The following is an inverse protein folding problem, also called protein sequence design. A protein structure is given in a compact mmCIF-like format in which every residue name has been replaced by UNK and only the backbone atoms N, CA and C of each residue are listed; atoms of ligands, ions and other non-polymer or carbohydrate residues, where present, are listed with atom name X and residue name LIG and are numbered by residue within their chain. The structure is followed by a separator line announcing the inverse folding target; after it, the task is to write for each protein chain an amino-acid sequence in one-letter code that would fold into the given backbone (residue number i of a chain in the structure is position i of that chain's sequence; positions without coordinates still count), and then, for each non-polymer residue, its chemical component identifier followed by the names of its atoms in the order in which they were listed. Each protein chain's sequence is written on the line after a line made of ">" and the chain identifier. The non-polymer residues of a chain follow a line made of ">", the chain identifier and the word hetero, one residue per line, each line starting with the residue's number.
data_IF_434254602585
#
_entry.id   IF_434254602585
#
_cell.length_a   1.000
_cell.length_b   1.000
_cell.length_c   1.000
_cell.angle_alpha   90.00
_cell.angle_beta   90.00
_cell.angle_gamma   90.00
#
_symmetry.space_group_name_H-M   'P 1'
#
loop_
_entity.id
_entity.type
_entity.pdbx_description
1 polymer ?
#
# COMPACT_ATOMS: atom_id res chain seq x y z
N UNK A 1 -4.14 -33.70 -19.20
CA UNK A 1 -3.39 -34.55 -20.76
C UNK A 1 -2.53 -35.50 -20.03
N UNK A 2 -3.20 -36.67 -19.89
CA UNK A 2 -2.40 -37.78 -19.78
C UNK A 2 -1.60 -38.07 -21.46
N UNK A 3 -0.37 -38.10 -22.10
CA UNK A 3 0.07 -38.40 -23.04
C UNK A 3 0.42 -39.69 -23.03
N UNK A 4 -0.54 -40.75 -23.92
CA UNK A 4 -0.31 -42.03 -24.57
C UNK A 4 1.01 -42.78 -24.62
N UNK A 5 1.63 -42.56 -23.56
CA UNK A 5 2.79 -43.48 -23.46
C UNK A 5 2.83 -44.76 -24.32
N UNK A 6 3.47 -44.48 -25.54
CA UNK A 6 3.80 -45.57 -26.77
C UNK A 6 5.35 -46.20 -25.83
N UNK A 7 4.79 -47.07 -25.05
CA UNK A 7 5.75 -48.30 -24.47
C UNK A 7 6.90 -48.82 -25.93
N UNK A 8 6.10 -49.27 -27.15
CA UNK A 8 6.73 -49.93 -28.06
C UNK A 8 7.68 -48.86 -28.77
N UNK A 9 8.28 -47.91 -28.71
CA UNK A 9 9.26 -46.90 -29.60
C UNK A 9 9.89 -46.37 -28.18
N UNK A 10 9.78 -47.10 -27.04
CA UNK A 10 10.49 -46.62 -25.71
C UNK A 10 11.53 -47.22 -26.00
N UNK A 11 12.68 -46.38 -25.42
CA UNK A 11 14.88 -46.97 -25.44
C UNK A 11 14.30 -47.98 -24.13
N UNK A 12 15.49 -48.28 -24.25
CA UNK A 12 15.67 -49.43 -23.08
C UNK A 12 15.96 -48.91 -21.44
N UNK A 13 16.67 -47.65 -21.84
CA UNK A 13 16.77 -46.99 -20.30
C UNK A 13 15.75 -46.17 -20.06
N UNK A 14 14.76 -45.88 -21.08
CA UNK A 14 13.23 -44.75 -20.69
C UNK A 14 12.68 -46.04 -20.04
N UNK A 15 12.68 -47.14 -20.38
CA UNK A 15 11.57 -48.49 -20.06
C UNK A 15 12.20 -48.91 -18.34
N UNK A 16 13.79 -48.65 -18.33
CA UNK A 16 13.90 -49.25 -16.91
C UNK A 16 13.38 -48.05 -15.70
N UNK A 17 13.59 -46.84 -16.23
CA UNK A 17 13.55 -45.58 -15.85
C UNK A 17 12.58 -45.89 -14.87
N UNK A 18 10.94 -45.72 -15.89
CA UNK A 18 9.38 -46.02 -15.85
C UNK A 18 9.28 -47.33 -14.84
N UNK A 19 9.72 -48.32 -14.80
CA UNK A 19 9.47 -49.10 -13.97
C UNK A 19 10.08 -49.01 -12.78
N UNK A 20 11.71 -48.79 -12.30
CA UNK A 20 11.79 -47.93 -11.38
C UNK A 20 10.65 -47.39 -10.67
N UNK A 21 10.05 -45.90 -11.52
CA UNK A 21 9.15 -44.84 -10.69
C UNK A 21 7.85 -45.35 -10.49
N UNK A 22 7.74 -46.77 -11.01
CA UNK A 22 6.01 -47.29 -10.33
C UNK A 22 6.90 -48.36 -9.46
N UNK A 23 8.27 -48.30 -8.68
CA UNK A 23 8.27 -49.19 -7.47
C UNK A 23 8.54 -50.79 -8.02
N UNK A 24 8.78 -50.81 -9.37
CA UNK A 24 8.88 -52.50 -9.69
C UNK A 24 10.22 -52.64 -10.04
N UNK A 25 10.79 -53.73 -9.75
CA UNK A 25 11.81 -53.99 -9.96
C UNK A 25 12.11 -54.66 -11.90
N UNK A 26 13.49 -54.60 -12.46
CA UNK A 26 13.74 -54.60 -13.90
C UNK A 26 14.92 -55.60 -13.44
N UNK A 27 14.92 -56.37 -12.84
CA UNK A 27 16.04 -57.17 -12.62
C UNK A 27 15.77 -58.65 -13.03
N UNK A 28 14.66 -58.97 -13.40
CA UNK A 28 14.63 -60.32 -13.51
C UNK A 28 14.24 -60.39 -15.24
N UNK A 29 14.24 -58.63 -15.90
CA UNK A 29 13.99 -58.90 -17.19
C UNK A 29 15.33 -59.02 -18.16
N UNK A 30 15.35 -60.42 -18.89
CA UNK A 30 16.47 -60.63 -19.38
C UNK A 30 16.22 -60.23 -20.98
N UNK A 31 15.36 -60.01 -21.60
CA UNK A 31 14.88 -59.68 -22.97
C UNK A 31 14.18 -58.19 -22.82
N UNK A 32 14.10 -57.68 -24.27
CA UNK A 32 13.71 -56.44 -24.43
C UNK A 32 12.09 -56.37 -24.45
N UNK A 33 11.43 -57.79 -24.43
CA UNK A 33 10.15 -58.09 -24.55
C UNK A 33 9.52 -57.74 -23.16
N UNK A 34 10.93 -58.40 -22.19
CA UNK A 34 10.28 -58.33 -20.42
C UNK A 34 10.21 -57.00 -20.52
N UNK A 35 11.23 -56.05 -20.68
CA UNK A 35 11.10 -54.80 -20.16
C UNK A 35 10.04 -53.59 -20.55
N UNK A 36 8.96 -54.14 -22.02
CA UNK A 36 8.04 -53.65 -22.47
C UNK A 36 7.10 -54.04 -21.57
N UNK A 37 6.74 -55.23 -21.07
CA UNK A 37 5.64 -56.07 -20.39
C UNK A 37 5.72 -55.45 -19.13
N UNK A 38 7.18 -55.50 -18.56
CA UNK A 38 7.29 -54.44 -17.39
C UNK A 38 6.78 -53.17 -16.90
N UNK A 39 7.07 -52.34 -18.43
CA UNK A 39 6.83 -51.22 -18.27
C UNK A 39 5.25 -50.77 -18.43
N UNK A 40 4.28 -51.82 -19.15
CA UNK A 40 3.09 -51.68 -18.96
C UNK A 40 2.55 -51.84 -17.77
N UNK A 41 2.75 -52.74 -17.07
CA UNK A 41 2.80 -52.72 -15.50
C UNK A 41 2.92 -51.95 -14.89
N UNK A 42 3.84 -50.94 -15.23
CA UNK A 42 4.59 -49.74 -14.14
C UNK A 42 3.54 -48.92 -14.50
N UNK A 43 3.07 -48.77 -15.81
CA UNK A 43 2.01 -47.53 -16.75
C UNK A 43 0.75 -47.70 -15.98
N UNK A 44 0.26 -49.27 -15.51
CA UNK A 44 -0.78 -49.51 -14.92
C UNK A 44 -1.10 -49.40 -13.45
N UNK A 45 0.19 -49.42 -13.01
CA UNK A 45 0.57 -49.40 -11.06
C UNK A 45 0.40 -47.80 -10.87
N UNK A 46 0.99 -46.59 -11.82
CA UNK A 46 1.28 -45.39 -11.90
C UNK A 46 -0.26 -45.00 -12.13
N UNK A 47 -1.05 -45.28 -13.14
CA UNK A 47 -2.51 -45.12 -13.23
C UNK A 47 -3.77 -45.62 -11.99
N UNK A 48 -3.51 -46.29 -11.40
CA UNK A 48 -4.26 -47.19 -10.41
C UNK A 48 -3.89 -46.48 -9.10
N UNK A 49 -2.65 -46.16 -8.89
CA UNK A 49 -2.14 -45.25 -8.05
C UNK A 49 -2.52 -43.16 -8.16
N UNK A 50 -2.81 -43.00 -8.88
CA UNK A 50 -3.49 -41.73 -9.82
C UNK A 50 -4.96 -41.77 -9.12
N UNK A 51 -5.50 -43.23 -9.72
CA UNK A 51 -6.91 -43.21 -9.50
C UNK A 51 -7.52 -43.34 -8.01
N UNK A 52 -6.81 -44.07 -7.38
CA UNK A 52 -7.11 -44.35 -6.11
C UNK A 52 -6.18 -43.14 -4.94
N UNK A 53 -5.75 -41.93 -5.50
CA UNK A 53 -5.33 -40.57 -4.78
C UNK A 53 -6.76 -40.42 -4.38
N UNK A 54 -7.38 -39.51 -3.18
CA UNK A 54 -8.47 -39.20 -2.65
C UNK A 54 -8.40 -37.80 -3.47
N UNK A 55 -10.13 -37.68 -3.65
CA UNK A 55 -10.26 -36.12 -4.11
C UNK A 55 -9.40 -35.61 -3.41
N UNK A 56 -8.76 -34.59 -3.62
CA UNK A 56 -8.37 -33.45 -2.25
C UNK A 56 -9.52 -33.12 -1.42
N UNK A 57 -9.67 -32.74 -0.34
CA UNK A 57 -10.55 -32.12 0.47
C UNK A 57 -11.25 -30.80 0.24
N UNK A 58 -12.43 -30.58 0.21
CA UNK A 58 -13.15 -29.12 0.00
C UNK A 58 -12.30 -28.25 0.90
N UNK A 59 -11.82 -27.27 -0.41
CA UNK A 59 -10.31 -26.20 0.07
C UNK A 59 -9.05 -26.90 0.05
N UNK A 60 -8.90 -27.50 -0.45
CA UNK A 60 -7.14 -28.16 -0.40
C UNK A 60 -5.94 -27.42 -1.37
N UNK A 61 -5.10 -26.73 -1.57
CA UNK A 61 -4.39 -26.31 -2.84
C UNK A 61 -4.15 -27.27 -3.57
N UNK A 62 -4.66 -26.95 -4.78
CA UNK A 62 -4.22 -27.33 -5.87
C UNK A 62 -2.95 -27.29 -6.72
N UNK A 63 -2.00 -27.77 -7.33
CA UNK A 63 -1.32 -27.23 -7.98
C UNK A 63 -1.09 -26.86 -9.59
N UNK A 64 -1.25 -26.23 -9.94
CA UNK A 64 -1.30 -26.56 -11.79
C UNK A 64 -0.04 -25.25 -12.50
N UNK A 65 0.43 -25.41 -13.74
CA UNK A 65 0.89 -23.92 -13.98
C UNK A 65 0.59 -23.51 -15.48
N UNK A 66 0.09 -22.35 -15.18
CA UNK A 66 -0.48 -20.80 -16.50
C UNK A 66 1.05 -20.24 -16.93
N UNK A 67 1.01 -20.23 -17.95
CA UNK A 67 2.36 -19.65 -18.91
C UNK A 67 2.73 -20.70 -18.75
N UNK A 68 4.39 -19.93 -17.68
CA UNK A 68 5.64 -20.79 -17.49
C UNK A 68 5.45 -21.17 -15.84
N UNK A 69 4.72 -20.20 -15.26
CA UNK A 69 4.29 -20.40 -13.75
C UNK A 69 3.70 -21.46 -13.19
N UNK A 70 4.43 -22.40 -12.42
CA UNK A 70 3.58 -22.88 -11.45
C UNK A 70 2.96 -21.64 -10.35
N UNK A 71 2.05 -22.03 -10.29
CA UNK A 71 0.49 -21.82 -9.94
C UNK A 71 -0.13 -22.47 -8.66
N UNK A 72 -0.49 -22.04 -7.21
CA UNK A 72 -1.07 -22.71 -6.00
C UNK A 72 -2.52 -22.13 -6.63
N UNK A 73 -4.29 -22.75 -6.87
CA UNK A 73 -4.85 -22.88 -6.59
C UNK A 73 -5.80 -23.17 -5.53
N UNK A 74 -6.80 -22.07 -5.08
CA UNK A 74 -7.59 -22.49 -4.04
C UNK A 74 -8.74 -22.05 -4.07
N UNK A 75 -9.87 -22.97 -3.93
CA UNK A 75 -11.09 -22.26 -3.83
C UNK A 75 -11.59 -22.40 -2.46
N UNK A 76 -12.87 -20.84 -2.35
CA UNK A 76 -13.24 -20.75 -1.42
C UNK A 76 -14.99 -20.51 -1.83
N UNK A 77 -15.86 -20.43 -1.23
CA UNK A 77 -17.14 -20.31 -1.11
C UNK A 77 -17.99 -20.82 -2.16
N UNK A 78 -17.27 -22.66 -2.02
CA UNK A 78 -17.80 -23.49 -2.75
C UNK A 78 -17.62 -23.03 -4.50
N UNK A 79 -16.50 -22.43 -4.73
CA UNK A 79 -16.18 -21.99 -6.20
C UNK A 79 -15.72 -23.31 -6.13
N UNK A 80 -15.86 -23.42 -7.82
CA UNK A 80 -14.96 -24.66 -8.76
C UNK A 80 -14.62 -24.15 -9.89
N UNK A 81 -13.64 -25.19 -10.86
CA UNK A 81 -13.16 -24.77 -12.26
C UNK A 81 -14.25 -24.20 -12.78
N UNK A 82 -15.28 -24.56 -12.79
CA UNK A 82 -16.24 -24.44 -13.75
C UNK A 82 -17.50 -23.22 -13.25
N UNK A 83 -17.18 -23.16 -11.78
CA UNK A 83 -18.47 -22.00 -11.39
C UNK A 83 -17.86 -21.19 -10.06
N UNK A 84 -17.44 -20.17 -10.61
CA UNK A 84 -16.67 -19.04 -9.67
C UNK A 84 -17.49 -17.50 -10.99
N UNK A 85 -17.20 -16.40 -9.29
CA UNK A 85 -17.68 -14.96 -10.00
C UNK A 85 -16.21 -14.57 -9.88
N UNK A 86 -15.34 -14.75 -9.13
CA UNK A 86 -14.19 -14.07 -9.04
C UNK A 86 -12.45 -14.77 -9.30
N UNK A 87 -11.89 -14.20 -9.53
CA UNK A 87 -10.23 -14.77 -9.29
C UNK A 87 -9.66 -13.57 -9.15
N UNK A 88 -9.09 -14.47 -8.37
CA UNK A 88 -7.82 -13.61 -7.33
C UNK A 88 -6.58 -13.60 -7.80
N UNK A 89 -5.59 -13.34 -8.69
CA UNK A 89 -4.05 -13.88 -8.16
C UNK A 89 -3.71 -12.74 -7.95
N UNK A 90 -2.48 -13.42 -6.92
CA UNK A 90 -1.79 -12.85 -5.81
C UNK A 90 0.20 -13.20 -5.99
N UNK A 91 0.70 -11.87 -6.45
CA UNK A 91 2.05 -12.48 -6.51
C UNK A 91 2.77 -12.36 -5.48
N UNK A 92 3.78 -13.12 -4.58
CA UNK A 92 4.31 -13.17 -4.00
C UNK A 92 5.85 -12.10 -3.82
N UNK A 93 6.47 -11.47 -2.27
CA UNK A 93 7.42 -10.89 -2.30
C UNK A 93 9.01 -11.28 -2.73
N UNK A 94 10.18 -10.63 -3.16
CA UNK A 94 11.19 -11.36 -2.90
C UNK A 94 11.62 -12.12 -1.70
N UNK A 95 12.12 -13.72 -2.64
CA UNK A 95 13.02 -14.73 -1.38
C UNK A 95 11.44 -15.22 -0.38
N UNK A 96 10.28 -14.83 -1.08
CA UNK A 96 8.92 -15.71 -0.11
C UNK A 96 8.67 -16.92 -0.56
N UNK A 97 8.27 -17.85 0.09
CA UNK A 97 7.97 -19.33 -0.20
C UNK A 97 6.93 -19.20 -1.36
N UNK A 98 6.61 -20.05 -2.08
CA UNK A 98 5.21 -20.34 -2.89
C UNK A 98 3.65 -20.01 -2.23
N UNK A 99 3.93 -20.52 -1.00
CA UNK A 99 2.78 -20.75 -0.72
C UNK A 99 2.86 -19.53 0.70
N UNK A 100 3.77 -18.52 0.50
CA UNK A 100 3.44 -17.45 1.66
C UNK A 100 1.93 -16.89 1.54
N UNK A 101 1.66 -16.67 0.54
CA UNK A 101 0.78 -15.32 0.46
C UNK A 101 -1.11 -16.52 0.56
N UNK A 102 -0.96 -18.14 0.42
CA UNK A 102 -1.91 -19.04 0.70
C UNK A 102 -2.69 -18.91 1.73
N UNK A 103 -2.60 -18.55 2.87
CA UNK A 103 -3.16 -18.23 4.21
C UNK A 103 -4.50 -16.93 3.84
N UNK A 104 -3.77 -16.35 3.26
CA UNK A 104 -4.84 -15.12 2.88
C UNK A 104 -6.01 -15.33 2.28
N UNK A 105 -6.18 -16.62 1.31
CA UNK A 105 -7.07 -16.89 1.05
C UNK A 105 -8.76 -17.48 1.55
N UNK A 106 -8.54 -17.83 3.33
CA UNK A 106 -9.55 -18.25 3.93
C UNK A 106 -10.04 -16.55 4.62
N UNK A 107 -9.27 -15.64 5.16
CA UNK A 107 -10.00 -14.80 6.08
C UNK A 107 -10.65 -13.86 4.76
N UNK A 108 -10.01 -13.96 3.52
CA UNK A 108 -10.46 -12.95 2.52
C UNK A 108 -11.58 -13.14 1.91
N UNK A 109 -11.85 -14.63 1.70
CA UNK A 109 -13.22 -15.92 1.67
C UNK A 109 -14.28 -15.39 1.82
N UNK A 110 -13.82 -15.40 3.56
CA UNK A 110 -14.76 -14.91 4.48
C UNK A 110 -15.20 -13.95 4.39
N UNK A 111 -14.54 -12.73 4.35
CA UNK A 111 -15.28 -11.30 4.16
C UNK A 111 -15.88 -11.16 2.35
N UNK A 112 -15.53 -12.14 1.41
CA UNK A 112 -16.50 -12.11 0.74
C UNK A 112 -17.83 -12.49 0.53
N UNK A 113 -18.28 -12.98 1.82
CA UNK A 113 -19.45 -13.67 1.93
C UNK A 113 -19.47 -15.11 0.72
N UNK A 114 -20.76 -14.53 0.10
CA UNK A 114 -21.15 -15.56 -0.72
C UNK A 114 -21.02 -15.57 -2.55
N UNK A 115 -19.68 -14.73 -2.69
CA UNK A 115 -18.65 -14.71 -3.80
C UNK A 115 -18.19 -16.04 -3.72
N UNK A 116 -18.08 -17.08 -4.77
CA UNK A 116 -17.61 -17.77 -5.38
C UNK A 116 -15.87 -17.52 -5.50
N UNK A 117 -15.29 -17.13 -4.96
CA UNK A 117 -13.27 -17.01 -5.45
C UNK A 117 -12.86 -18.30 -5.89
N UNK A 118 -12.08 -18.29 -7.20
CA UNK A 118 -10.46 -19.00 -7.34
C UNK A 118 -9.78 -18.31 -6.82
N UNK A 119 -8.42 -18.21 -5.78
CA UNK A 119 -7.31 -17.51 -5.92
C UNK A 119 -6.08 -18.42 -6.26
N UNK A 120 -5.50 -17.38 -7.26
CA UNK A 120 -4.36 -18.14 -7.66
C UNK A 120 -2.63 -17.16 -6.91
N UNK A 121 -1.65 -18.40 -7.26
CA UNK A 121 -0.94 -17.80 -6.00
C UNK A 121 0.43 -18.32 -7.14
N UNK A 122 0.95 -17.64 -8.77
CA UNK A 122 1.85 -17.65 -9.28
C UNK A 122 3.38 -17.78 -8.41
N UNK A 123 4.57 -18.48 -8.78
CA UNK A 123 5.84 -18.51 -8.17
C UNK A 123 6.35 -18.04 -9.28
N UNK A 124 7.61 -17.35 -9.57
CA UNK A 124 8.49 -16.61 -10.26
C UNK A 124 9.94 -17.74 -9.91
N UNK A 125 9.96 -18.13 -8.64
CA UNK A 125 11.32 -18.77 -7.83
C UNK A 125 11.45 -17.63 -6.60
N UNK A 126 12.88 -17.37 -6.59
CA UNK A 126 12.92 -16.35 -5.55
C UNK A 126 12.61 -14.83 -5.95
N UNK A 127 12.23 -14.63 -7.52
CA UNK A 127 12.32 -12.95 -7.34
C UNK A 127 11.41 -13.31 -8.76
N UNK A 128 10.71 -12.36 -8.99
CA UNK A 128 10.35 -11.89 -10.16
C UNK A 128 11.29 -11.14 -11.04
N UNK A 129 11.95 -10.56 -10.69
CA UNK A 129 13.11 -9.84 -11.87
C UNK A 129 14.08 -9.46 -10.98
N UNK A 130 15.38 -9.26 -11.45
CA UNK A 130 16.37 -8.89 -10.48
C UNK A 130 15.99 -7.80 -9.47
N UNK A 131 16.92 -8.04 -8.20
CA UNK A 131 16.76 -6.85 -7.33
C UNK A 131 18.18 -6.33 -6.91
N UNK A 132 18.54 -5.43 -6.79
CA UNK A 132 19.72 -5.48 -6.08
C UNK A 132 19.81 -4.64 -5.25
N UNK A 133 19.24 -5.00 -4.09
CA UNK A 133 19.37 -4.53 -2.66
C UNK A 133 20.63 -3.18 -2.25
N UNK A 134 21.96 -3.49 -2.48
CA UNK A 134 22.68 -2.91 -2.42
C UNK A 134 22.49 -1.79 -3.20
N UNK A 135 22.47 -1.63 -4.31
CA UNK A 135 21.89 -0.14 -5.30
C UNK A 135 20.84 0.30 -4.48
N UNK A 136 19.84 -0.28 -4.41
CA UNK A 136 18.56 0.64 -3.19
C UNK A 136 19.09 0.81 -2.12
N UNK A 137 19.71 0.21 -1.14
CA UNK A 137 20.09 0.60 0.10
C UNK A 137 21.43 1.81 -0.22
N UNK A 138 22.05 1.79 -1.67
CA UNK A 138 23.22 2.50 -1.65
C UNK A 138 21.89 4.47 -1.91
N UNK A 139 20.91 4.25 -2.52
CA UNK A 139 20.42 5.30 -3.07
C UNK A 139 19.90 5.70 -2.37
N UNK A 140 18.96 4.97 -1.01
CA UNK A 140 17.83 5.49 -0.42
C UNK A 140 18.82 6.24 0.91
N UNK A 141 20.21 5.48 1.54
CA UNK A 141 21.41 6.46 1.83
C UNK A 141 21.88 7.86 1.38
N UNK A 142 21.66 7.48 0.32
CA UNK A 142 22.09 8.94 -0.80
C UNK A 142 21.19 10.24 -0.96
N UNK A 143 19.97 9.86 -0.98
CA UNK A 143 18.74 10.34 -0.86
C UNK A 143 17.73 10.22 -2.34
N UNK A 144 16.67 11.40 -1.53
CA UNK A 144 15.24 10.78 -2.41
C UNK A 144 15.50 10.66 -4.04
N UNK A 145 16.52 11.97 -4.49
CA UNK A 145 16.71 12.13 -6.09
C UNK A 145 17.14 10.93 -6.50
N UNK A 146 18.13 10.43 -5.46
CA UNK A 146 18.64 9.13 -6.17
C UNK A 146 17.66 7.74 -6.06
N UNK A 147 16.99 7.84 -5.12
CA UNK A 147 15.45 6.68 -5.28
C UNK A 147 14.48 6.83 -6.41
N UNK A 148 14.51 7.79 -6.42
CA UNK A 148 13.42 8.71 -7.59
C UNK A 148 14.54 8.32 -9.35
N UNK A 149 15.38 8.17 -9.17
CA UNK A 149 16.09 7.79 -10.12
C UNK A 149 15.79 6.41 -10.53
N UNK A 150 15.87 5.67 -9.50
CA UNK A 150 15.58 3.65 -9.52
C UNK A 150 14.12 3.30 -9.88
N UNK A 151 13.37 4.43 -9.68
CA UNK A 151 12.47 3.94 -9.92
C UNK A 151 11.85 4.00 -11.30
N UNK A 152 12.29 4.76 -12.02
CA UNK A 152 12.05 5.69 -12.95
C UNK A 152 12.94 4.48 -14.65
N UNK A 153 13.70 4.13 -14.11
CA UNK A 153 14.41 2.90 -14.96
C UNK A 153 13.52 1.36 -14.76
N UNK A 154 13.57 0.76 -15.74
CA UNK A 154 13.02 -0.90 -15.31
C UNK A 154 14.15 -1.83 -15.13
N UNK A 155 14.21 -2.36 -13.37
CA UNK A 155 14.62 -3.25 -13.46
C UNK A 155 15.40 -4.43 -14.37
N UNK A 156 16.83 -5.14 -14.21
CA UNK A 156 16.81 -6.20 -14.97
C UNK A 156 15.58 -7.14 -15.47
N UNK A 157 15.82 -8.03 -15.68
CA UNK A 157 14.60 -8.94 -15.78
C UNK A 157 13.22 -8.49 -15.75
N UNK A 158 12.71 -7.42 -15.75
CA UNK A 158 11.46 -6.81 -15.62
C UNK A 158 10.67 -7.01 -17.34
N UNK A 159 11.13 -6.63 -18.48
CA UNK A 159 10.54 -6.59 -19.38
C UNK A 159 10.18 -8.07 -19.70
N UNK A 160 11.10 -9.05 -19.69
CA UNK A 160 11.11 -10.56 -19.39
C UNK A 160 9.64 -10.68 -18.41
N UNK A 161 9.76 -10.35 -17.23
CA UNK A 161 9.21 -10.93 -16.28
C UNK A 161 7.17 -10.30 -16.91
N UNK A 162 7.23 -9.22 -17.22
CA UNK A 162 5.92 -8.52 -17.95
C UNK A 162 5.47 -9.28 -19.18
N UNK A 163 6.61 -9.64 -20.06
CA UNK A 163 6.33 -10.66 -21.31
C UNK A 163 5.03 -12.38 -20.31
N UNK A 164 6.32 -12.88 -19.47
CA UNK A 164 5.68 -14.31 -18.85
C UNK A 164 4.45 -13.93 -18.00
N UNK A 165 4.32 -12.37 -17.40
CA UNK A 165 3.15 -12.24 -16.94
C UNK A 165 1.66 -12.03 -17.15
N UNK A 166 2.02 -11.75 -18.88
CA UNK A 166 0.75 -11.54 -19.57
C UNK A 166 0.55 -12.87 -19.94
N UNK A 167 1.26 -13.58 -20.21
CA UNK A 167 1.02 -14.85 -20.95
C UNK A 167 0.35 -16.01 -19.67
N UNK A 168 0.97 -15.32 -18.15
CA UNK A 168 0.44 -16.31 -16.87
C UNK A 168 -1.28 -15.82 -17.05
N UNK A 169 -1.42 -14.53 -16.94
CA UNK A 169 -2.87 -14.15 -17.11
C UNK A 169 -3.74 -14.20 -18.08
N UNK A 170 -3.19 -14.40 -19.47
CA UNK A 170 -4.08 -15.10 -20.64
C UNK A 170 -4.46 -16.58 -20.71
N UNK A 171 -3.56 -17.38 -19.84
CA UNK A 171 -3.56 -18.70 -19.11
C UNK A 171 -5.04 -18.39 -18.59
N UNK A 172 -4.86 -17.55 -17.23
CA UNK A 172 -5.38 -17.72 -16.42
C UNK A 172 -7.03 -17.42 -16.96
N UNK A 173 -7.83 -16.48 -17.74
CA UNK A 173 -8.42 -16.14 -18.24
C UNK A 173 -9.17 -17.38 -19.03
N UNK A 174 -8.19 -17.80 -20.13
CA UNK A 174 -8.58 -18.93 -20.74
C UNK A 174 -9.01 -20.47 -19.68
N UNK A 175 -8.59 -20.48 -18.74
CA UNK A 175 -9.23 -21.37 -17.64
C UNK A 175 -10.33 -21.14 -16.31
N UNK A 176 -10.49 -20.06 -16.40
CA UNK A 176 -11.53 -19.47 -15.44
C UNK A 176 -12.59 -17.81 -16.23
N UNK A 177 -12.96 -18.44 -17.58
CA UNK A 177 -13.39 -17.55 -18.73
C UNK A 177 -14.89 -16.76 -17.68
N UNK A 178 -15.20 -16.96 -17.01
CA UNK A 178 -16.49 -16.37 -16.31
C UNK A 178 -16.53 -15.81 -14.75
N UNK A 179 -15.28 -15.82 -14.45
CA UNK A 179 -15.05 -14.48 -13.20
C UNK A 179 -14.49 -13.66 -13.74
N UNK A 180 -14.70 -12.11 -12.78
CA UNK A 180 -14.19 -10.57 -12.92
C UNK A 180 -12.73 -10.99 -12.52
N UNK A 181 -11.31 -10.68 -12.91
CA UNK A 181 -10.48 -10.50 -12.97
C UNK A 181 -9.61 -9.82 -11.98
N UNK A 182 -8.99 -9.62 -10.24
CA UNK A 182 -7.87 -9.30 -9.77
C UNK A 182 -6.70 -9.63 -9.74
N UNK A 183 -5.86 -8.40 -9.98
CA UNK A 183 -4.89 -8.66 -9.75
C UNK A 183 -4.13 -7.73 -8.48
N UNK A 184 -3.20 -8.78 -7.55
CA UNK A 184 -2.73 -8.12 -6.83
C UNK A 184 -1.24 -8.89 -6.41
N UNK A 185 -0.92 -8.25 -5.33
CA UNK A 185 0.26 -8.90 -4.94
C UNK A 185 1.18 -7.81 -3.67
N UNK A 186 2.73 -8.61 -2.55
CA UNK A 186 2.90 -7.83 -2.04
C UNK A 186 4.39 -7.87 -2.12
N UNK A 187 4.84 -6.19 -2.00
CA UNK A 187 6.19 -5.71 -2.39
C UNK A 187 6.64 -6.05 -3.67
N UNK A 188 7.89 -6.50 -3.70
CA UNK A 188 7.90 -7.03 -5.53
C UNK A 188 6.66 -7.42 -6.62
N UNK A 189 6.01 -8.37 -5.78
CA UNK A 189 4.68 -9.07 -6.67
C UNK A 189 3.52 -7.94 -6.67
N UNK A 190 3.39 -6.89 -5.76
CA UNK A 190 2.77 -5.79 -5.94
C UNK A 190 2.98 -5.11 -6.93
N UNK A 191 4.39 -4.77 -7.75
CA UNK A 191 4.84 -3.84 -8.26
C UNK A 191 4.85 -4.51 -9.38
N UNK A 192 4.81 -6.13 -9.52
CA UNK A 192 4.60 -6.88 -11.08
C UNK A 192 3.35 -7.32 -11.21
N UNK A 193 2.53 -6.67 -10.28
CA UNK A 193 1.09 -6.88 -10.50
C UNK A 193 0.42 -5.94 -11.12
N UNK A 194 0.80 -4.88 -10.33
CA UNK A 194 0.64 -3.24 -10.75
C UNK A 194 1.06 -3.47 -12.68
N UNK A 195 2.24 -3.76 -12.45
CA UNK A 195 2.58 -3.57 -14.36
C UNK A 195 2.31 -4.28 -15.32
N UNK A 196 1.56 -5.64 -14.69
CA UNK A 196 0.85 -6.56 -15.53
C UNK A 196 -0.73 -6.12 -15.82
N UNK A 197 -1.38 -5.61 -14.99
CA UNK A 197 -2.86 -4.75 -14.90
C UNK A 197 -2.47 -3.92 -15.56
N UNK A 198 -1.57 -2.56 -15.93
CA UNK A 198 -1.48 -1.36 -16.70
C UNK A 198 -0.88 -2.13 -18.23
N UNK A 199 -0.68 -2.99 -17.91
CA UNK A 199 0.03 -3.77 -19.71
C UNK A 199 -1.07 -4.32 -19.98
N UNK A 200 -1.70 -4.97 -19.70
CA UNK A 200 -3.08 -5.45 -20.07
C UNK A 200 -3.49 -4.84 -21.58
N UNK A 201 -4.28 -5.24 -22.70
CA UNK A 201 -5.34 -5.15 -24.03
C UNK A 201 -6.67 -3.79 -23.24
N UNK A 202 -6.84 -2.99 -23.37
CA UNK A 202 -7.66 -2.01 -23.17
C UNK A 202 -9.11 -2.86 -23.22
N UNK A 203 -9.37 -3.88 -23.73
CA UNK A 203 -10.57 -3.95 -23.60
C UNK A 203 -10.45 -5.49 -22.96
N UNK A 204 -9.50 -6.06 -22.39
CA UNK A 204 -9.61 -6.91 -21.36
C UNK A 204 -10.00 -6.12 -19.67
N UNK A 205 -11.13 -6.67 -19.71
CA UNK A 205 -12.05 -6.56 -18.25
C UNK A 205 -10.73 -6.96 -17.17
N UNK A 206 -10.36 -6.09 -16.04
CA UNK A 206 -9.69 -6.17 -15.14
C UNK A 206 -11.28 -5.30 -13.82
N UNK A 207 -11.38 -6.03 -12.57
CA UNK A 207 -12.35 -5.68 -11.96
C UNK A 207 -11.59 -5.35 -10.91
N UNK A 208 -10.26 -5.03 -10.27
CA UNK A 208 -9.28 -4.77 -9.47
C UNK A 208 -7.64 -4.78 -9.68
N UNK A 209 -6.70 -3.94 -9.22
CA UNK A 209 -5.64 -4.08 -8.62
C UNK A 209 -5.32 -3.80 -6.75
N UNK A 210 -4.62 -4.61 -6.51
CA UNK A 210 -4.26 -4.61 -5.08
C UNK A 210 -2.64 -4.69 -4.92
N UNK A 211 -2.17 -3.38 -4.72
CA UNK A 211 -0.64 -2.88 -4.59
C UNK A 211 -0.52 -2.94 -2.99
N UNK A 212 0.28 -3.85 -2.29
CA UNK A 212 0.37 -4.12 -0.73
C UNK A 212 1.84 -3.93 -0.72
N UNK A 213 2.65 -2.81 0.12
CA UNK A 213 3.61 -2.44 0.50
C UNK A 213 4.46 -2.90 -0.69
N UNK A 214 4.19 -1.86 -1.95
CA UNK A 214 4.67 -2.37 -3.14
C UNK A 214 5.67 -0.45 -3.53
N UNK A 215 6.18 -0.30 -4.57
CA UNK A 215 6.89 0.92 -4.52
C UNK A 215 6.61 0.90 -6.53
N UNK A 216 6.27 2.30 -6.66
CA UNK A 216 5.85 2.87 -8.09
C UNK A 216 7.32 2.53 -8.98
N UNK A 217 7.53 1.97 -10.00
CA UNK A 217 8.20 1.37 -11.10
C UNK A 217 7.68 2.29 -12.27
N UNK A 218 8.35 1.69 -13.15
CA UNK A 218 8.56 2.95 -14.50
C UNK A 218 8.00 3.75 -14.54
N UNK A 219 8.34 4.89 -13.76
CA UNK A 219 6.63 5.81 -13.31
C UNK A 219 6.66 6.23 -14.26
N UNK A 220 6.87 7.16 -15.31
CA UNK A 220 6.34 7.91 -16.73
C UNK A 220 5.45 6.81 -17.04
N UNK A 221 6.07 5.39 -17.46
CA UNK A 221 5.05 4.27 -18.08
C UNK A 221 3.64 4.16 -17.57
N UNK A 222 3.74 3.71 -16.07
CA UNK A 222 2.74 3.68 -15.45
C UNK A 222 1.97 5.04 -15.54
N UNK A 223 2.25 6.23 -15.04
CA UNK A 223 1.29 7.23 -15.30
C UNK A 223 1.04 7.51 -16.15
N UNK A 224 1.65 7.19 -17.97
CA UNK A 224 0.61 7.56 -18.77
C UNK A 224 -0.65 6.24 -19.39
N UNK A 225 -0.04 5.31 -18.78
CA UNK A 225 -1.07 3.97 -18.81
C UNK A 225 -2.85 4.16 -17.94
N UNK A 226 -2.31 4.56 -16.62
CA UNK A 226 -3.21 4.98 -16.03
C UNK A 226 -3.96 5.80 -16.28
N UNK A 227 -3.84 7.15 -17.11
CA UNK A 227 -4.64 7.86 -17.47
C UNK A 227 -5.28 7.47 -18.56
N UNK A 228 -5.17 6.35 -19.06
CA UNK A 228 -6.06 6.38 -20.63
C UNK A 228 -7.31 5.11 -20.10
N UNK A 229 -7.42 4.56 -19.00
CA UNK A 229 -8.96 4.43 -18.48
C UNK A 229 -9.27 4.65 -16.78
N UNK A 230 -10.46 4.21 -16.05
CA UNK A 230 -10.31 4.37 -14.94
C UNK A 230 -9.98 2.88 -14.63
N UNK A 231 -9.08 3.05 -13.55
CA UNK A 231 -8.90 1.36 -12.43
C UNK A 231 -9.39 1.90 -11.12
N UNK A 232 -9.71 0.51 -10.45
CA UNK A 232 -10.25 -0.30 -9.40
C UNK A 232 -8.86 0.36 -8.42
N UNK A 233 -8.36 0.25 -8.30
CA UNK A 233 -7.12 0.33 -7.27
C UNK A 233 -7.38 0.88 -5.55
N UNK A 234 -6.77 -0.62 -4.97
CA UNK A 234 -6.56 -0.46 -3.43
C UNK A 234 -4.97 -0.40 -3.17
N UNK A 235 -4.45 0.50 -2.61
CA UNK A 235 -2.84 0.73 -1.87
C UNK A 235 -2.97 0.58 -1.25
N UNK A 236 -2.26 -0.54 -0.44
CA UNK A 236 -2.07 -0.68 1.43
C UNK A 236 -0.66 -0.35 1.68
N UNK A 237 -0.08 0.31 2.47
CA UNK A 237 1.44 0.40 3.24
C UNK A 237 1.66 0.22 4.62
N UNK A 238 2.90 0.11 4.57
CA UNK A 238 2.98 -0.06 6.52
C UNK A 238 3.63 1.25 6.47
N UNK A 239 3.18 2.01 7.81
CA UNK A 239 3.47 3.63 7.63
C UNK A 239 5.23 3.35 8.56
N UNK A 240 5.42 2.38 8.98
CA UNK A 240 6.66 1.88 9.94
C UNK A 240 7.50 1.03 8.96
N UNK A 241 7.34 0.68 7.78
CA UNK A 241 8.18 0.13 6.84
C UNK A 241 9.73 0.22 6.28
N UNK A 242 10.81 -0.42 6.66
CA UNK A 242 11.80 -0.15 6.81
C UNK A 242 12.23 -0.27 5.60
N UNK A 243 11.70 -1.07 4.94
CA UNK A 243 12.22 -1.33 3.55
C UNK A 243 12.14 -0.12 2.48
N UNK A 244 10.67 0.01 2.44
CA UNK A 244 10.16 0.78 1.56
C UNK A 244 9.66 1.95 1.89
N UNK A 245 9.93 3.49 1.83
CA UNK A 245 9.39 4.41 2.57
C UNK A 245 8.06 4.60 2.32
N UNK A 246 7.38 5.26 3.54
CA UNK A 246 5.80 5.67 3.50
C UNK A 246 6.17 7.33 3.59
N UNK A 247 6.28 7.89 2.28
CA UNK A 247 6.82 9.25 2.02
C UNK A 247 4.98 10.11 1.98
N UNK A 248 3.89 9.37 2.13
CA UNK A 248 2.58 10.13 2.26
C UNK A 248 2.26 10.17 3.71
N UNK A 249 1.95 11.06 4.16
CA UNK A 249 1.20 11.51 5.74
C UNK A 249 -0.12 11.54 5.51
N UNK A 250 -0.58 11.96 4.80
CA UNK A 250 -1.76 12.54 4.69
C UNK A 250 -2.95 12.35 2.87
N UNK A 251 -4.00 11.97 2.61
CA UNK A 251 -4.78 12.19 1.43
C UNK A 251 -5.85 12.76 2.10
N UNK A 252 -6.33 14.40 1.81
CA UNK A 252 -7.82 14.60 1.77
C UNK A 252 -8.28 15.14 0.57
N UNK A 253 -9.84 15.48 0.76
CA UNK A 253 -10.81 16.00 -0.56
C UNK A 253 -10.39 17.31 -0.53
N UNK A 254 -10.05 18.65 -1.22
CA UNK A 254 -10.15 19.68 -1.29
C UNK A 254 -11.51 20.15 -1.68
N UNK A 255 -11.52 21.62 -1.65
CA UNK A 255 -12.56 22.51 -2.00
C UNK A 255 -13.44 22.25 -3.24
N UNK A 256 -12.21 21.82 -4.18
CA UNK A 256 -12.66 22.10 -5.45
C UNK A 256 -12.86 20.30 -6.19
N UNK A 257 -13.18 19.07 -5.15
CA UNK A 257 -13.47 17.81 -5.51
C UNK A 257 -11.45 17.61 -5.60
N UNK A 258 -10.45 18.23 -5.75
CA UNK A 258 -9.25 17.80 -6.03
C UNK A 258 -8.77 16.90 -4.88
N UNK A 259 -7.96 16.37 -5.02
CA UNK A 259 -7.06 15.30 -3.60
C UNK A 259 -5.54 15.81 -3.20
N UNK A 260 -5.86 16.52 -2.31
CA UNK A 260 -4.40 17.11 -1.35
C UNK A 260 -4.17 16.16 -1.18
N UNK A 261 -2.53 15.85 -1.15
CA UNK A 261 -1.47 14.85 -0.54
C UNK A 261 -0.46 15.44 -0.30
N UNK A 262 -0.22 15.16 1.47
CA UNK A 262 0.90 15.82 1.96
C UNK A 262 1.98 14.86 2.00
N UNK A 263 3.01 14.82 1.55
CA UNK A 263 4.49 14.05 1.57
C UNK A 263 4.57 14.56 2.74
N UNK A 264 5.66 13.66 3.91
CA UNK A 264 6.15 13.87 5.27
C UNK A 264 7.48 14.10 4.42
N UNK A 265 8.43 13.06 4.14
CA UNK A 265 9.92 13.35 3.71
C UNK A 265 10.26 14.29 2.78
N UNK A 266 9.40 15.01 1.74
CA UNK A 266 9.26 16.09 0.67
C UNK A 266 9.20 16.58 1.43
N UNK A 267 8.50 16.95 2.34
CA UNK A 267 7.82 18.45 2.67
C UNK A 267 6.86 19.19 2.13
N UNK A 268 6.10 18.43 1.12
CA UNK A 268 5.67 19.21 0.08
C UNK A 268 3.87 18.73 0.38
N UNK A 269 3.83 19.41 0.22
CA UNK A 269 1.36 19.47 -0.24
C UNK A 269 1.71 19.73 -1.79
N UNK A 270 0.83 18.69 -1.98
CA UNK A 270 0.24 18.98 -3.52
C UNK A 270 -1.40 18.80 -3.27
N UNK A 271 -2.06 19.71 -4.46
CA UNK A 271 -3.38 19.36 -4.85
C UNK A 271 -3.35 18.85 -6.61
N UNK A 272 -4.20 17.38 -6.50
CA UNK A 272 -4.05 16.81 -7.46
C UNK A 272 -5.20 17.06 -8.02
N UNK A 273 -5.35 17.27 -9.19
CA UNK A 273 -7.18 17.40 -10.38
C UNK A 273 -7.45 16.00 -9.93
N UNK A 274 -8.99 15.89 -9.99
CA UNK A 274 -9.69 14.51 -9.77
C UNK A 274 -9.75 13.67 -10.93
N UNK A 275 -10.03 14.60 -12.36
CA UNK A 275 -9.60 14.07 -13.42
C UNK A 275 -8.48 13.51 -13.68
N UNK A 276 -7.55 13.21 -12.70
CA UNK A 276 -5.95 13.10 -13.08
C UNK A 276 -5.23 14.18 -14.19
N UNK A 277 -5.68 15.16 -14.25
CA UNK A 277 -4.97 16.12 -15.48
C UNK A 277 -3.66 16.48 -14.49
N UNK A 278 -3.30 16.36 -13.61
CA UNK A 278 -1.75 16.65 -12.60
C UNK A 278 -2.31 17.94 -11.74
N UNK A 279 -1.34 18.02 -11.41
CA UNK A 279 -1.10 19.11 -10.07
C UNK A 279 -1.38 20.25 -10.68
N UNK A 280 -2.81 20.74 -9.91
CA UNK A 280 -3.52 22.20 -9.37
C UNK A 280 -2.76 23.01 -8.84
N UNK A 281 -1.36 23.00 -7.71
CA UNK A 281 -1.17 23.66 -7.03
C UNK A 281 -0.06 23.02 -6.59
N UNK A 282 1.07 23.29 -5.99
CA UNK A 282 2.21 22.42 -5.26
C UNK A 282 2.29 23.61 -4.03
N UNK A 283 2.98 23.38 -2.68
CA UNK A 283 3.40 23.80 -1.37
C UNK A 283 4.92 23.14 -1.20
N UNK A 284 5.58 23.68 -0.78
CA UNK A 284 6.85 22.86 -0.62
C UNK A 284 7.94 23.24 0.60
N UNK A 285 8.57 22.67 1.27
CA UNK A 285 9.79 23.31 2.17
C UNK A 285 10.70 23.17 1.57
N UNK A 286 11.39 22.03 0.87
CA UNK A 286 12.27 21.74 0.44
C UNK A 286 12.52 20.93 -1.27
N UNK A 287 11.51 21.10 -1.65
CA UNK A 287 11.01 21.11 -3.41
C UNK A 287 11.66 22.79 -4.28
N UNK A 288 12.37 22.33 -5.39
CA UNK A 288 11.97 23.89 -5.96
C UNK A 288 11.09 23.42 -6.71
N UNK A 289 10.50 24.59 -7.54
CA UNK A 289 9.29 24.71 -8.71
C UNK A 289 9.84 23.90 -9.70
N UNK A 290 10.92 23.41 -10.46
CA UNK A 290 11.46 22.80 -11.38
C UNK A 290 11.73 21.22 -10.99
N UNK A 291 11.73 20.72 -9.61
CA UNK A 291 11.76 19.72 -9.04
C UNK A 291 10.72 19.00 -8.51
N UNK A 292 9.57 19.71 -8.58
CA UNK A 292 7.92 19.45 -8.48
C UNK A 292 7.33 18.99 -9.51
N UNK A 293 8.03 18.70 -10.61
CA UNK A 293 6.92 18.87 -11.97
C UNK A 293 6.07 19.92 -12.27
N UNK A 294 5.87 21.04 -11.98
CA UNK A 294 4.60 21.98 -11.68
C UNK A 294 4.67 22.32 -13.61
N UNK A 295 5.03 21.49 -14.22
CA UNK A 295 5.04 21.81 -15.71
C UNK A 295 4.11 22.11 -16.50
N UNK A 296 2.88 21.39 -16.20
CA UNK A 296 1.62 20.81 -16.93
C UNK A 296 0.91 22.23 -16.59
N UNK A 297 1.08 23.43 -15.68
CA UNK A 297 0.14 24.44 -15.75
C UNK A 297 -0.56 24.76 -14.06
N UNK A 298 0.11 24.20 -13.36
CA UNK A 298 -0.27 24.38 -12.14
C UNK A 298 0.34 25.81 -11.42
N UNK A 299 -0.05 25.58 -9.87
CA UNK A 299 0.27 27.04 -9.44
C UNK A 299 1.58 26.79 -8.32
N UNK A 300 2.66 27.09 -8.05
CA UNK A 300 3.82 27.12 -7.03
C UNK A 300 3.67 27.95 -6.28
N UNK A 301 3.07 27.49 -5.08
CA UNK A 301 2.98 28.27 -3.58
C UNK A 301 4.37 28.95 -3.08
N UNK A 302 5.08 29.44 -3.16
CA UNK A 302 6.04 30.02 -2.09
C UNK A 302 5.51 30.60 -0.69
N UNK A 303 6.70 30.35 -0.02
CA UNK A 303 5.77 31.24 1.58
C UNK A 303 6.50 32.31 1.52
N UNK A 304 5.75 33.21 2.53
CA UNK A 304 5.65 34.63 2.86
C UNK A 304 7.24 34.92 3.48
N UNK A 305 7.58 34.26 4.57
CA UNK A 305 8.57 34.24 5.30
C UNK A 305 9.31 33.02 5.55
N UNK A 306 10.62 32.32 5.70
CA UNK A 306 11.26 31.20 5.87
C UNK A 306 10.46 30.34 7.06
N UNK A 307 10.47 30.96 8.01
CA UNK A 307 9.63 31.00 9.23
C UNK A 307 8.55 30.42 8.97
N UNK A 308 7.44 30.77 8.50
CA UNK A 308 6.35 29.40 8.07
C UNK A 308 6.25 28.48 7.25
N UNK A 309 7.30 27.95 6.67
CA UNK A 309 7.70 26.66 6.39
C UNK A 309 7.37 25.55 7.37
N UNK A 310 6.73 24.59 6.83
CA UNK A 310 5.81 23.81 7.66
C UNK A 310 7.30 22.39 7.22
N UNK A 311 7.59 21.50 8.30
CA UNK A 311 8.18 20.04 8.40
C UNK A 311 7.61 18.90 8.81
N UNK A 312 7.73 17.72 8.09
CA UNK A 312 6.99 16.65 7.89
C UNK A 312 5.93 17.13 8.05
N UNK A 313 5.00 17.61 6.94
CA UNK A 313 3.38 17.91 7.59
C UNK A 313 2.99 16.56 7.75
N UNK A 314 1.44 16.52 8.42
CA UNK A 314 0.33 15.67 8.66
C UNK A 314 -0.81 16.39 8.28
N UNK A 315 -1.90 15.73 8.59
CA UNK A 315 -3.14 15.86 8.36
C UNK A 315 -3.47 16.92 7.81
N UNK A 316 -2.85 17.39 6.39
CA UNK A 316 -3.10 18.27 5.49
C UNK A 316 -4.63 18.36 4.71
N UNK A 317 -5.34 19.69 5.10
CA UNK A 317 -6.89 19.67 4.92
C UNK A 317 -7.55 21.31 4.37
N UNK A 318 -7.85 20.86 3.56
CA UNK A 318 -8.82 22.33 2.81
C UNK A 318 -9.88 22.69 3.64
N UNK A 319 -9.72 23.56 4.39
CA UNK A 319 -10.94 24.31 4.72
C UNK A 319 -12.11 25.06 3.98
N UNK A 320 -13.03 24.95 4.76
CA UNK A 320 -14.11 25.50 3.40
C UNK A 320 -13.82 26.69 2.30
N UNK A 321 -13.43 27.44 3.47
CA UNK A 321 -13.07 28.88 2.85
C UNK A 321 -11.53 28.50 1.54
N UNK A 322 -11.49 27.70 2.04
CA UNK A 322 -9.83 27.49 0.69
C UNK A 322 -8.51 27.08 1.15
N UNK A 323 -8.84 27.50 2.71
CA UNK A 323 -7.13 27.65 3.44
C UNK A 323 -6.94 26.02 3.95
N UNK A 324 -5.60 26.35 3.77
CA UNK A 324 -5.00 25.07 4.06
C UNK A 324 -4.42 24.60 5.38
N UNK A 325 -5.21 23.91 6.35
CA UNK A 325 -4.58 23.67 7.44
C UNK A 325 -4.07 22.19 7.48
N UNK A 326 -2.74 22.25 8.49
CA UNK A 326 -1.87 21.11 8.15
C UNK A 326 -1.03 21.15 9.74
N UNK A 327 -0.66 20.21 10.21
CA UNK A 327 -0.04 19.63 11.26
C UNK A 327 1.88 19.75 10.74
N UNK A 328 2.62 20.50 11.33
CA UNK A 328 3.51 20.59 11.14
C UNK A 328 4.61 20.20 12.25
N UNK A 329 4.98 18.65 11.87
CA UNK A 329 5.65 18.14 13.07
C UNK A 329 7.14 18.63 13.25
N UNK A 330 8.05 18.85 12.25
CA UNK A 330 8.77 19.90 12.64
C UNK A 330 10.06 18.58 12.81
N UNK A 331 10.22 17.65 12.23
CA UNK A 331 11.82 17.04 12.37
C UNK A 331 12.60 17.42 11.57
N UNK A 332 12.56 17.78 10.59
CA UNK A 332 13.25 18.11 9.28
C UNK A 332 13.40 19.74 9.56
N UNK A 333 13.05 20.27 10.07
CA UNK A 333 13.20 21.70 10.63
C UNK A 333 14.84 22.11 10.46
N UNK A 334 15.29 22.93 10.14
CA UNK A 334 17.03 23.32 9.60
C UNK A 334 17.38 23.79 11.40
N UNK A 335 18.29 22.61 11.93
CA UNK A 335 18.40 22.57 13.04
C UNK A 335 17.77 21.19 14.01
N UNK A 336 16.97 20.46 13.76
CA UNK A 336 16.21 19.95 14.38
C UNK A 336 17.00 18.39 13.62
N UNK A 337 17.03 17.65 14.53
CA UNK A 337 17.42 16.17 14.05
C UNK A 337 16.54 15.25 15.10
N UNK A 338 16.07 13.62 15.05
CA UNK A 338 16.58 12.78 15.49
C UNK A 338 16.94 12.42 16.51
N UNK A 339 18.08 12.75 16.30
CA UNK A 339 19.22 13.01 17.72
C UNK A 339 19.57 14.24 18.27
N UNK A 340 18.72 15.48 18.03
CA UNK A 340 18.87 16.69 18.64
C UNK A 340 17.74 17.61 18.48
N UNK A 341 16.79 17.29 19.36
CA UNK A 341 15.53 17.60 19.19
C UNK A 341 15.12 19.34 20.08
N UNK A 342 16.75 19.45 20.90
CA UNK A 342 16.86 20.78 21.58
C UNK A 342 16.20 21.99 20.67
N UNK A 343 15.10 22.81 21.22
CA UNK A 343 14.78 23.86 20.62
C UNK A 343 13.48 23.44 19.11
N UNK A 344 13.02 22.02 18.96
CA UNK A 344 12.44 22.00 18.10
C UNK A 344 10.98 21.60 18.67
N UNK A 345 9.96 22.04 17.74
CA UNK A 345 8.17 22.40 18.00
C UNK A 345 7.84 21.95 17.12
N UNK A 346 6.81 21.33 16.97
CA UNK A 346 5.34 21.20 16.45
C UNK A 346 4.44 22.28 17.16
N UNK A 347 3.63 22.72 15.30
CA UNK A 347 2.80 22.84 15.30
C UNK A 347 1.31 22.89 15.01
N UNK A 348 0.14 23.22 14.87
CA UNK A 348 -1.40 23.46 13.71
C UNK A 348 -1.21 24.87 12.97
N UNK A 349 -0.97 24.81 11.91
CA UNK A 349 -0.52 25.70 11.32
C UNK A 349 -1.61 26.34 9.88
N UNK A 350 -2.36 27.10 9.62
CA UNK A 350 -3.39 26.94 8.63
C UNK A 350 -2.38 28.67 7.64
N UNK A 351 -2.88 28.36 6.49
CA UNK A 351 -2.37 29.20 5.17
C UNK A 351 -3.55 29.84 4.46
N UNK A 352 -3.81 31.03 3.86
CA UNK A 352 -4.19 31.39 3.14
C UNK A 352 -3.55 31.22 1.74
N UNK A 353 -3.76 30.68 0.73
CA UNK A 353 -2.94 30.53 -0.62
C UNK A 353 -3.95 31.22 -1.76
N UNK A 354 -2.97 32.53 -1.83
CA UNK A 354 -3.12 33.64 -2.76
C UNK A 354 -2.71 33.23 -4.18
N UNK A 355 -3.41 32.78 -5.04
CA UNK A 355 -3.35 32.53 -6.25
C UNK A 355 -2.65 33.55 -7.58
N UNK A 356 -3.07 34.43 -7.10
CA UNK A 356 -2.52 36.07 -7.65
C UNK A 356 -1.05 36.05 -7.37
N UNK A 357 -0.61 36.27 -6.24
CA UNK A 357 0.45 36.55 -5.51
C UNK A 357 1.01 35.25 -6.10
N UNK A 358 0.67 34.48 -5.83
CA UNK A 358 1.36 32.66 -5.67
C UNK A 358 2.52 32.76 -4.56
N UNK A 359 1.85 32.98 -3.04
CA UNK A 359 2.04 32.90 -1.86
C UNK A 359 1.43 32.38 -0.95
N UNK A 360 1.93 31.59 0.04
CA UNK A 360 1.32 30.84 1.08
C UNK A 360 1.59 31.79 2.38
N UNK A 361 0.68 32.43 2.89
CA UNK A 361 0.73 33.56 4.07
C UNK A 361 -0.38 32.63 5.53
N UNK A 362 0.44 32.70 6.69
CA UNK A 362 0.31 32.31 7.42
C UNK A 362 -1.46 32.88 8.36
N UNK A 363 -2.36 32.28 8.12
CA UNK A 363 -3.90 32.43 8.88
C UNK A 363 -3.84 32.81 10.47
N UNK A 364 -3.37 31.34 10.97
CA UNK A 364 -3.56 31.23 12.43
C UNK A 364 -2.59 30.18 12.23
N UNK A 365 -2.06 29.90 13.20
CA UNK A 365 -1.64 29.13 14.30
C UNK A 365 -1.28 28.86 15.49
N UNK A 366 -1.27 27.69 15.73
CA UNK A 366 -0.85 26.90 17.49
C UNK A 366 0.00 26.25 17.87
N UNK A 367 1.06 26.66 18.51
CA UNK A 367 2.27 25.89 19.78
C UNK A 367 1.92 26.24 21.08
N UNK A 368 2.22 24.61 21.82
CA UNK A 368 1.82 24.72 23.10
C UNK A 368 3.04 24.31 23.91
N UNK A 369 3.32 24.58 24.98
CA UNK A 369 2.58 25.69 25.46
C UNK A 369 2.98 27.24 25.69
N UNK A 370 3.51 27.38 25.09
CA UNK A 370 4.10 28.60 24.29
C UNK A 370 3.32 29.23 23.26
N UNK A 371 3.07 30.60 23.34
CA UNK A 371 2.67 31.28 21.75
C UNK A 371 3.49 32.42 21.56
N UNK A 372 4.69 32.05 20.81
CA UNK A 372 5.75 32.61 20.02
C UNK A 372 6.07 33.91 20.31
N UNK A 373 7.07 33.46 22.08
CA UNK A 373 7.83 33.98 22.79
C UNK A 373 9.20 33.98 22.06
N UNK A 374 9.91 34.96 21.25
CA UNK A 374 11.17 34.58 20.56
C UNK A 374 12.84 34.15 21.42
N UNK A 375 12.18 34.22 22.62
CA UNK A 375 13.03 34.05 23.73
C UNK A 375 13.14 32.20 24.50
N UNK A 376 13.77 31.66 23.40
CA UNK A 376 14.09 30.12 24.03
C UNK A 376 13.08 29.37 24.07
N UNK A 377 12.60 28.56 22.69
CA UNK A 377 11.37 27.53 22.31
C UNK A 377 11.98 26.18 23.71
N UNK A 378 12.26 25.98 23.92
CA UNK A 378 13.22 24.61 24.98
C UNK A 378 12.22 23.75 24.88
N UNK A 379 10.50 24.16 25.37
CA UNK A 379 9.57 24.13 26.42
C UNK A 379 8.42 23.71 25.85
N UNK A 380 8.20 23.81 24.14
CA UNK A 380 6.98 23.42 23.30
C UNK A 380 7.09 21.67 23.19
N UNK A 381 5.93 21.29 22.83
CA UNK A 381 5.35 19.91 22.92
C UNK A 381 6.51 19.75 21.19
N UNK A 382 6.88 18.02 21.01
CA UNK A 382 7.32 18.05 19.96
C UNK A 382 7.10 16.81 19.92
N UNK A 383 5.79 17.03 18.50
CA UNK A 383 5.51 15.84 18.08
C UNK A 383 6.08 15.21 16.87
N UNK A 384 6.80 14.04 17.44
CA UNK A 384 7.57 13.08 16.09
C UNK A 384 7.04 12.64 14.70
N UNK A 385 5.62 12.08 15.08
CA UNK A 385 4.76 11.47 13.64
C UNK A 385 3.27 12.03 14.45
N UNK A 386 2.49 11.88 13.18
CA UNK A 386 0.90 11.62 13.33
C UNK A 386 0.29 12.84 14.04
N UNK A 387 -0.92 12.92 14.44
CA UNK A 387 -1.41 14.41 14.77
C UNK A 387 -2.26 15.08 13.82
N UNK A 388 -3.41 15.85 14.50
CA UNK A 388 -4.84 15.95 13.70
C UNK A 388 -5.04 17.01 13.85
N UNK A 389 -5.38 18.11 13.08
CA UNK A 389 -6.08 19.15 12.82
C UNK A 389 -7.37 18.93 12.40
N UNK A 390 -8.17 19.93 13.29
CA UNK A 390 -10.05 19.84 12.12
C UNK A 390 -10.68 21.17 12.51
N UNK A 391 -11.26 21.19 12.03
CA UNK A 391 -12.20 22.96 12.05
C UNK A 391 -13.26 22.22 12.91
N UNK A 392 -13.67 22.83 13.81
CA UNK A 392 -15.23 22.26 14.24
C UNK A 392 -16.56 23.27 14.10
N UNK A 393 -17.59 22.85 14.23
CA UNK A 393 -18.47 23.10 14.17
C UNK A 393 -19.24 24.87 14.58
N UNK A 394 -18.58 25.20 15.51
CA UNK A 394 -18.38 26.11 16.32
C UNK A 394 -17.36 27.22 16.22
N UNK A 395 -16.40 26.86 15.18
CA UNK A 395 -15.11 27.88 14.59
C UNK A 395 -14.29 27.64 14.68
N UNK A 396 -14.03 26.82 15.52
CA UNK A 396 -12.64 26.47 16.76
C UNK A 396 -12.14 25.52 16.16
N UNK A 397 -10.73 25.04 16.40
CA UNK A 397 -10.44 24.17 16.25
C UNK A 397 -9.74 22.74 17.02
N UNK A 398 -9.56 21.75 16.43
CA UNK A 398 -9.24 20.55 17.28
C UNK A 398 -7.85 20.26 17.05
N UNK A 399 -6.76 20.43 17.50
CA UNK A 399 -5.62 20.10 17.49
C UNK A 399 -5.43 18.67 18.15
N UNK A 400 -4.40 17.57 18.03
CA UNK A 400 -4.10 16.41 18.46
C UNK A 400 -2.61 16.34 18.40
N UNK A 401 -1.51 16.31 18.90
CA UNK A 401 -0.27 16.12 19.27
C UNK A 401 0.12 14.52 19.30
N UNK A 402 0.07 13.39 19.04
CA UNK A 402 -0.47 12.47 19.25
C UNK A 402 0.66 11.17 19.71
N UNK A 403 2.09 11.56 18.82
CA UNK A 403 3.40 11.08 19.36
C UNK A 403 4.42 11.99 19.97
N UNK A 404 4.47 12.76 20.99
CA UNK A 404 4.98 12.93 21.09
C UNK A 404 6.62 12.61 21.86
N UNK A 405 8.11 13.57 21.44
CA UNK A 405 9.67 13.40 21.95
C UNK A 405 9.26 12.92 23.48
N UNK A 406 9.55 11.54 24.00
CA UNK A 406 10.40 11.32 25.18
C UNK A 406 10.89 12.03 25.98
N UNK A 407 12.07 12.91 25.97
CA UNK A 407 13.06 13.58 26.40
C UNK A 407 12.68 14.37 26.54
N UNK A 408 11.45 14.82 26.52
CA UNK A 408 10.91 16.24 26.63
C UNK A 408 10.38 16.16 28.15
N UNK A 409 10.25 17.52 28.79
CA UNK A 409 10.08 17.77 30.80
C UNK A 409 8.55 17.09 30.77
N UNK A 410 7.82 17.18 29.38
CA UNK A 410 5.63 17.15 29.91
C UNK A 410 5.72 15.63 29.06
N UNK A 411 6.63 14.30 29.21
CA UNK A 411 6.14 13.54 28.80
C UNK A 411 7.10 12.38 29.07
N UNK A 412 7.51 11.74 30.39
CA UNK A 412 8.16 10.50 30.15
C UNK A 412 7.70 9.51 29.98
N UNK A 413 6.58 9.16 29.08
CA UNK A 413 5.71 8.05 28.41
C UNK A 413 4.62 8.14 27.71
N UNK A 414 4.86 9.23 26.39
CA UNK A 414 4.08 9.14 25.77
C UNK A 414 2.94 9.45 25.28
N UNK A 415 2.33 10.67 26.03
CA UNK A 415 0.82 11.00 26.49
C UNK A 415 0.72 11.45 24.93
N UNK A 416 -0.64 11.04 24.28
CA UNK A 416 -1.20 12.20 23.47
C UNK A 416 -2.01 13.25 23.79
N UNK A 417 -1.53 14.84 23.64
CA UNK A 417 -2.62 15.41 23.98
C UNK A 417 -3.45 15.92 22.68
N UNK A 418 -5.02 16.79 23.10
CA UNK A 418 -5.59 17.28 22.34
C UNK A 418 -6.28 18.48 22.99
N UNK A 419 -6.15 18.96 22.06
CA UNK A 419 -6.88 20.68 22.42
C UNK A 419 -8.24 21.27 21.38
N UNK A 420 -9.62 21.79 21.90
CA UNK A 420 -9.63 22.99 21.42
C UNK A 420 -9.77 23.97 21.65
N UNK A 421 -8.81 24.69 20.40
CA UNK A 421 -7.95 26.04 20.27
C UNK A 421 -8.83 27.25 19.45
N UNK A 422 -8.74 27.94 20.28
CA UNK A 422 -10.14 29.35 19.70
C UNK A 422 -9.48 29.29 17.99
N UNK A 423 -10.77 30.53 17.60
CA UNK A 423 -9.43 30.98 15.88
C UNK A 423 -9.09 32.13 16.25
N UNK A 424 -8.56 32.53 18.18
CA UNK A 424 -7.54 33.69 18.02
C UNK A 424 -6.02 32.91 17.85
N UNK A 425 -6.07 31.57 18.12
CA UNK A 425 -4.71 30.36 18.12
C UNK A 425 -4.01 30.80 19.52
N UNK A 426 -4.48 31.60 20.11
CA UNK A 426 -3.58 31.46 21.60
C UNK A 426 -3.93 31.25 22.83
N UNK A 427 -5.77 30.42 22.79
CA UNK A 427 -6.07 29.99 23.87
C UNK A 427 -6.35 29.10 23.81
N UNK A 428 -6.20 27.88 24.76
CA UNK A 428 -7.04 27.08 24.54
C UNK A 428 -7.99 26.63 25.55
N UNK A 429 -9.21 26.30 24.89
CA UNK A 429 -11.11 26.42 25.21
C UNK A 429 -11.07 24.85 26.11
N UNK A 430 -10.43 23.50 25.34
CA UNK A 430 -9.92 22.79 26.42
C UNK A 430 -8.61 22.01 26.23
N UNK A 431 -8.20 21.29 27.27
CA UNK A 431 -7.06 20.22 26.75
C UNK A 431 -7.43 18.60 27.58
N UNK A 432 -7.18 17.83 26.44
CA UNK A 432 -7.09 16.51 26.91
C UNK A 432 -5.62 15.66 26.75
N UNK A 433 -5.85 15.38 28.09
CA UNK A 433 -4.43 13.96 27.77
C UNK A 433 -5.20 12.86 27.67
N UNK A 434 -4.08 12.32 27.13
CA UNK A 434 -4.29 10.85 26.22
C UNK A 434 -3.47 9.49 27.13
N UNK A 435 -3.35 9.21 28.04
CA UNK A 435 -2.19 8.56 28.24
C UNK A 435 -1.77 7.59 27.41
N UNK A 436 -0.64 7.04 27.01
CA UNK A 436 -0.18 5.67 26.51
C UNK A 436 -0.26 4.72 27.33
N UNK A 437 -1.07 3.30 27.28
CA UNK A 437 -0.99 2.25 27.71
C UNK A 437 0.81 1.93 27.99
N UNK A 438 0.68 1.52 28.93
CA UNK A 438 2.19 0.66 29.48
C UNK A 438 2.68 -0.63 28.24
N UNK A 439 1.60 -1.42 28.13
CA UNK A 439 2.57 -2.09 26.97
C UNK A 439 2.61 -1.70 25.46
N UNK A 440 2.17 -0.22 25.21
CA UNK A 440 2.57 0.52 24.08
C UNK A 440 3.66 1.64 24.18
N UNK A 441 4.44 1.90 25.52
CA UNK A 441 5.42 2.56 25.32
C UNK A 441 6.25 2.32 24.99
N UNK A 442 7.18 2.92 24.11
CA UNK A 442 8.51 3.42 22.94
C UNK A 442 7.42 2.61 21.76
N UNK A 443 6.38 2.47 21.43
CA UNK A 443 5.22 2.47 20.63
C UNK A 443 4.74 3.58 19.60
N UNK A 444 3.77 3.95 18.96
CA UNK A 444 2.84 4.59 18.41
C UNK A 444 1.64 4.09 18.50
N UNK A 445 1.15 4.53 19.57
CA UNK A 445 -0.41 3.92 20.15
C UNK A 445 -1.16 4.69 19.76
N UNK A 446 -1.36 6.49 19.62
CA UNK A 446 -2.25 6.83 18.66
C UNK A 446 -1.57 7.74 17.38
N UNK A 447 -2.59 7.93 16.31
CA UNK A 447 -1.88 8.52 15.62
C UNK A 447 -2.62 9.40 14.91
N UNK A 448 -4.14 9.55 14.82
CA UNK A 448 -4.79 11.03 14.83
C UNK A 448 -6.43 11.06 15.72
N UNK A 449 -6.63 11.96 15.96
CA UNK A 449 -7.66 12.25 16.90
C UNK A 449 -9.16 13.07 15.87
N UNK A 450 -9.74 11.84 15.40
CA UNK A 450 -10.89 12.96 14.61
C UNK A 450 -12.52 13.48 15.17
N UNK A 451 -12.63 14.70 15.29
CA UNK A 451 -13.92 15.20 15.86
C UNK A 451 -15.38 13.73 15.99
N UNK A 452 -15.94 13.60 16.60
CA UNK A 452 -17.21 13.05 16.19
C UNK A 452 -18.93 13.82 16.72
N UNK A 453 -19.56 13.71 15.95
CA UNK A 453 -21.06 14.56 16.53
C UNK A 453 -21.47 13.37 17.70
N UNK A 454 -21.56 12.31 17.41
CA UNK A 454 -21.92 11.12 18.38
C UNK A 454 -21.00 9.71 18.47
N UNK A 455 -21.32 9.05 19.46
CA UNK A 455 -20.47 7.44 18.96
C UNK A 455 -21.76 6.72 18.52
N UNK A 456 -22.89 6.87 19.43
CA UNK A 456 -24.24 5.93 19.09
C UNK A 456 -25.33 6.90 18.40
N UNK A 457 -25.45 7.86 17.93
CA UNK A 457 -26.26 8.57 18.08
C UNK A 457 -26.77 9.39 18.71
N UNK A 458 -26.12 9.50 19.85
CA UNK A 458 -26.54 10.54 20.69
C UNK A 458 -26.81 12.01 20.26
N UNK A 459 -27.68 12.57 20.54
CA UNK A 459 -28.36 13.99 20.30
C UNK A 459 -27.89 15.07 21.46
N UNK A 460 -27.93 16.46 21.31
CA UNK A 460 -27.60 17.38 21.60
C UNK A 460 -29.35 18.03 22.02
N UNK A 461 -30.33 17.33 21.81
CA UNK A 461 -31.80 16.85 21.86
C UNK A 461 -32.05 16.30 23.58
N UNK A 462 -32.46 17.10 24.27
CA UNK A 462 -32.90 16.52 25.73
C UNK A 462 -34.18 15.14 25.01
N UNK A 463 -34.37 13.66 25.26
CA UNK A 463 -34.68 12.83 24.86
C UNK A 463 -36.45 13.13 25.39
N UNK A 464 -36.58 13.64 26.41
CA UNK A 464 -37.55 14.14 27.06
C UNK A 464 -38.80 15.57 26.93
N UNK A 465 -38.09 16.35 25.90
CA UNK A 465 -38.88 17.10 25.14
C UNK A 465 -39.37 17.02 24.01
N UNK A 466 -38.88 15.94 23.32
CA UNK A 466 -40.27 15.66 22.28
C UNK A 466 -41.22 14.96 22.78
N UNK A 467 -41.43 14.10 23.69
CA UNK A 467 -42.47 13.65 24.35
C UNK A 467 -43.74 14.46 24.27
N UNK A 468 -43.56 15.61 24.34
CA UNK A 468 -44.72 17.04 25.10
C UNK A 468 -45.88 17.64 24.10
N UNK A 469 -45.70 16.58 22.42
CA UNK A 469 -46.63 17.13 21.53
C UNK A 469 -47.88 16.03 21.22
N UNK A 470 -48.01 15.28 21.87
CA UNK A 470 -49.06 14.08 21.42
C UNK A 470 -50.79 14.25 22.09
#
# INVERSE_FOLDING_TARGET
>A
MAANVDVDSMGVKAMKELIRSAGLSHADCCEKADLRNRSREALARLAEAKARRPAPAPGAPETATFGKWPTIVKYANGATRDAHDLVVAMLHGVNAPPDDLVPLCDPMGQLLGGTRCVFAFPSAGPQWWDLDPNRWAAAAATGEGALASLIREPPAGFDACRSDGLAFVAALRETFPQGALVLGGFSQGAMTATDLALSLPKDAPLAGILHISGAPLVVEKWARDLAERRHHILISHGEADPTLPFVVSSVSVGVEENVLVASRTLNTIWSLAHDGSGAQWTLSSTLNASDAGVGDGGIWYGFEDDAQKFYDPHSALQLPNGDLLVIDDGDDRPGCATANTSGCYSRAIAYELDAAARVARVRWQFEWPSALDVNFKTDDLYNLVGGSAAALANGDYLVAFTSLDDTNKYDSRGTAFAFEVNVDGRSTVTTVAIPTPKADQDRQAAYRLVPWDSVGGETDVCPFLEAGSG
#
